data_IF_875568785346
#
_entry.id   IF_875568785346
#
_cell.length_a   1.000
_cell.length_b   1.000
_cell.length_c   1.000
_cell.angle_alpha   90.00
_cell.angle_beta   90.00
_cell.angle_gamma   90.00
#
_symmetry.space_group_name_H-M   'P 1'
#
loop_
_entity.id
_entity.type
_entity.pdbx_description
1 polymer ?
#
# COMPACT_ATOMS: atom_id res chain seq x y z
N UNK A 1 -11.81 -4.16 7.07
CA UNK A 1 -12.89 -4.85 6.06
C UNK A 1 -14.25 -5.02 6.75
N UNK A 2 -13.81 -6.29 7.48
CA UNK A 2 -15.64 -6.42 8.30
C UNK A 2 -16.18 -5.17 8.48
N UNK A 3 -15.99 -4.08 9.17
CA UNK A 3 -16.92 -2.68 9.36
C UNK A 3 -17.33 -2.45 7.86
N UNK A 4 -16.59 -2.65 7.08
CA UNK A 4 -16.62 -1.75 5.90
C UNK A 4 -17.96 -2.68 4.61
N UNK A 5 -18.08 -3.61 5.19
CA UNK A 5 -18.76 -5.04 4.31
C UNK A 5 -20.06 -4.50 5.11
N UNK A 6 -19.62 -4.52 7.08
CA UNK A 6 -21.22 -4.22 7.87
C UNK A 6 -21.85 -2.58 7.41
N UNK A 7 -21.09 -1.85 7.13
CA UNK A 7 -21.87 -0.52 6.71
C UNK A 7 -22.68 -0.59 5.78
N UNK A 8 -21.62 -1.22 4.33
CA UNK A 8 -22.05 -1.05 2.96
C UNK A 8 -22.93 -1.71 2.82
N UNK A 9 -23.66 -2.87 3.42
CA UNK A 9 -24.72 -3.83 3.41
C UNK A 9 -25.77 -2.97 4.47
N UNK A 10 -25.86 -2.31 5.21
CA UNK A 10 -26.63 -1.90 5.71
C UNK A 10 -26.89 -0.51 5.20
N UNK A 11 -26.10 0.64 4.41
CA UNK A 11 -26.75 1.25 3.52
C UNK A 11 -27.56 0.68 2.40
N UNK A 12 -27.21 -0.14 1.79
CA UNK A 12 -28.08 -1.12 0.99
C UNK A 12 -29.35 -1.09 1.33
N UNK A 13 -29.54 -1.61 2.65
CA UNK A 13 -31.03 -1.61 3.19
C UNK A 13 -31.22 -2.85 2.85
N UNK A 14 -30.37 -3.68 3.11
CA UNK A 14 -30.93 -5.37 2.76
C UNK A 14 -31.15 -5.91 4.16
N UNK A 15 -31.81 -7.32 3.57
CA UNK A 15 -32.13 -8.03 4.97
C UNK A 15 -31.41 -8.24 5.62
N UNK A 16 -31.61 -8.30 7.24
CA UNK A 16 -31.09 -8.63 7.97
C UNK A 16 -30.11 -9.83 8.04
N UNK A 17 -30.62 -10.96 7.40
CA UNK A 17 -30.13 -12.29 7.13
C UNK A 17 -28.97 -12.43 5.77
N UNK A 18 -28.83 -11.39 4.78
CA UNK A 18 -28.13 -11.16 4.13
C UNK A 18 -26.76 -10.47 4.72
N UNK A 19 -27.20 -9.52 5.32
CA UNK A 19 -26.02 -8.48 6.03
C UNK A 19 -25.18 -9.18 6.63
N UNK A 20 -25.87 -10.47 7.84
CA UNK A 20 -25.20 -11.36 8.70
C UNK A 20 -24.00 -12.46 7.38
N UNK A 21 -24.97 -13.03 6.81
CA UNK A 21 -24.26 -13.91 5.29
C UNK A 21 -23.43 -13.17 4.62
N UNK A 22 -23.17 -11.84 4.33
CA UNK A 22 -22.02 -10.87 3.52
C UNK A 22 -21.14 -10.68 4.70
N UNK A 23 -21.39 -10.71 5.65
CA UNK A 23 -20.14 -10.14 6.82
C UNK A 23 -19.65 -11.30 7.13
N UNK A 24 -20.24 -12.41 7.10
CA UNK A 24 -19.74 -13.39 7.78
C UNK A 24 -18.43 -14.31 6.54
N UNK A 25 -18.97 -13.83 4.92
CA UNK A 25 -18.40 -14.28 4.06
C UNK A 25 -17.18 -13.53 3.72
N UNK A 26 -17.34 -12.12 4.03
CA UNK A 26 -15.76 -11.21 4.20
C UNK A 26 -15.13 -11.34 4.99
N UNK A 27 -15.78 -11.73 6.47
CA UNK A 27 -14.66 -12.56 7.82
C UNK A 27 -13.92 -13.78 7.26
N UNK A 28 -14.72 -14.92 6.38
CA UNK A 28 -13.58 -16.04 6.12
C UNK A 28 -12.71 -15.90 4.88
N UNK A 29 -13.00 -14.82 4.32
CA UNK A 29 -12.60 -14.73 2.81
C UNK A 29 -10.96 -13.87 3.46
N UNK A 30 -11.14 -12.72 4.75
CA UNK A 30 -10.08 -12.35 5.54
C UNK A 30 -9.08 -12.82 5.69
N UNK A 31 -9.92 -14.52 6.99
CA UNK A 31 -8.80 -15.25 7.39
C UNK A 31 -8.30 -16.27 6.58
N UNK A 32 -9.18 -16.61 5.19
CA UNK A 32 -8.26 -17.44 4.17
C UNK A 32 -7.40 -16.81 3.49
N UNK A 33 -7.51 -15.64 3.26
CA UNK A 33 -6.69 -14.43 2.57
C UNK A 33 -4.93 -14.87 3.29
N UNK A 34 -5.44 -14.44 4.65
CA UNK A 34 -4.74 -13.85 5.67
C UNK A 34 -3.67 -15.09 6.37
N UNK A 35 -3.89 -15.99 6.38
CA UNK A 35 -3.50 -17.66 6.63
C UNK A 35 -2.85 -17.93 5.41
N UNK A 36 -3.07 -17.95 4.15
CA UNK A 36 -2.61 -18.19 2.99
C UNK A 36 -1.21 -17.35 2.71
N UNK A 37 -1.48 -15.47 2.73
CA UNK A 37 -0.18 -14.63 3.13
C UNK A 37 0.75 -15.23 4.15
N UNK A 38 0.25 -15.83 5.51
CA UNK A 38 1.53 -16.32 6.49
C UNK A 38 2.21 -17.06 5.71
N UNK A 39 1.72 -18.07 5.58
CA UNK A 39 2.33 -19.55 4.90
C UNK A 39 3.46 -19.17 3.80
N UNK A 40 3.22 -18.35 2.76
CA UNK A 40 3.82 -17.74 1.66
C UNK A 40 4.64 -16.97 2.42
N UNK A 41 5.06 -16.31 3.55
CA UNK A 41 5.52 -15.38 3.85
C UNK A 41 6.87 -16.18 4.91
N UNK A 42 5.97 -17.05 5.45
CA UNK A 42 7.15 -17.94 6.41
C UNK A 42 7.89 -18.73 5.82
N UNK A 43 7.44 -19.62 4.25
CA UNK A 43 7.88 -19.89 3.22
C UNK A 43 9.25 -19.11 3.13
N UNK A 44 8.66 -18.48 2.31
CA UNK A 44 9.69 -17.51 2.06
C UNK A 44 11.46 -17.00 3.06
N UNK A 45 10.82 -16.80 4.11
CA UNK A 45 11.69 -16.75 5.15
C UNK A 45 12.77 -17.56 5.48
N UNK A 46 12.38 -18.73 5.46
CA UNK A 46 12.83 -20.07 5.32
C UNK A 46 14.20 -20.06 4.19
N UNK A 47 13.36 -19.81 3.06
CA UNK A 47 14.18 -19.92 1.76
C UNK A 47 15.16 -18.44 1.43
N UNK A 48 15.22 -17.59 2.23
CA UNK A 48 16.11 -16.45 2.44
C UNK A 48 17.42 -16.83 3.32
N UNK A 49 16.81 -18.11 4.43
CA UNK A 49 17.99 -18.21 5.15
C UNK A 49 18.95 -19.32 4.69
N UNK A 50 17.96 -20.49 3.77
CA UNK A 50 18.66 -21.37 3.80
C UNK A 50 20.02 -20.94 2.15
N UNK A 51 19.25 -19.90 1.52
CA UNK A 51 19.97 -19.28 0.99
C UNK A 51 21.52 -18.59 1.03
N UNK A 52 21.23 -17.88 2.19
CA UNK A 52 22.20 -17.09 2.61
C UNK A 52 23.10 -18.02 3.55
N UNK A 53 23.07 -19.22 4.00
CA UNK A 53 23.64 -20.54 4.64
C UNK A 53 24.30 -20.88 3.30
N UNK A 54 23.45 -20.98 2.42
CA UNK A 54 24.58 -21.73 1.07
C UNK A 54 25.54 -21.28 0.43
N UNK A 55 24.84 -19.78 0.13
CA UNK A 55 25.71 -19.28 -0.66
C UNK A 55 26.83 -17.94 0.16
N UNK A 56 26.46 -17.86 1.30
CA UNK A 56 27.31 -17.09 2.11
C UNK A 56 26.99 -15.29 1.23
N UNK A 57 25.86 -15.32 1.01
CA UNK A 57 25.45 -13.95 0.28
C UNK A 57 24.69 -13.43 1.86
N UNK A 58 25.09 -12.38 2.40
CA UNK A 58 24.54 -11.47 3.08
C UNK A 58 23.71 -10.59 2.81
N UNK A 59 22.20 -10.82 2.41
CA UNK A 59 20.91 -9.75 2.07
C UNK A 59 19.60 -10.33 2.70
N UNK A 60 19.28 -9.39 2.81
CA UNK A 60 18.13 -9.34 3.21
C UNK A 60 16.90 -9.59 2.02
N UNK A 61 15.88 -10.86 1.93
CA UNK A 61 15.43 -10.96 1.16
C UNK A 61 14.39 -9.55 0.69
N UNK A 62 14.51 -9.12 -0.12
CA UNK A 62 13.99 -7.86 -0.12
C UNK A 62 12.49 -8.04 -0.14
N UNK A 63 11.66 -7.65 1.50
CA UNK A 63 10.48 -7.86 1.42
C UNK A 63 9.95 -6.14 1.25
N UNK A 64 8.70 -5.85 0.66
CA UNK A 64 8.01 -4.25 0.99
C UNK A 64 8.19 -4.18 2.26
N UNK A 65 7.14 -4.93 2.98
CA UNK A 65 6.37 -4.89 4.72
C UNK A 65 7.65 -4.61 5.31
N UNK A 66 8.85 -5.29 5.49
CA UNK A 66 10.23 -5.46 6.12
C UNK A 66 10.67 -3.67 5.88
N UNK A 67 11.00 -3.38 4.33
CA UNK A 67 11.58 -1.94 3.96
C UNK A 67 10.29 -0.49 4.91
N UNK A 68 9.14 -0.89 4.52
CA UNK A 68 8.59 0.19 4.58
C UNK A 68 8.87 -0.01 6.45
N UNK A 69 8.61 -0.93 7.45
CA UNK A 69 8.76 -1.14 8.88
C UNK A 69 10.13 -0.07 9.23
N UNK A 70 11.28 -0.41 8.15
CA UNK A 70 12.39 -0.09 8.58
C UNK A 70 12.21 1.65 8.29
N UNK A 71 11.26 2.05 6.97
CA UNK A 71 11.79 3.79 6.57
C UNK A 71 10.62 4.21 7.72
N UNK A 72 9.78 3.65 8.49
CA UNK A 72 8.96 4.51 9.40
C UNK A 72 9.31 4.46 10.57
N UNK A 73 10.55 3.44 10.97
CA UNK A 73 11.07 3.54 12.10
C UNK A 73 11.73 4.39 11.95
N UNK A 74 12.58 5.13 11.04
CA UNK A 74 13.60 5.97 11.17
C UNK A 74 13.19 7.56 10.85
N UNK A 75 12.11 7.05 9.54
CA UNK A 75 11.25 9.31 9.04
C UNK A 75 9.97 8.88 9.75
N UNK A 76 9.64 8.41 10.09
CA UNK A 76 8.04 8.09 10.32
C UNK A 76 6.76 9.37 10.44
N UNK A 77 8.06 10.15 11.15
CA UNK A 77 7.52 12.03 10.72
C UNK A 77 7.15 12.47 9.60
N UNK A 78 8.16 12.48 8.99
CA UNK A 78 8.49 12.70 7.18
C UNK A 78 7.41 11.96 6.33
N UNK A 79 7.43 10.34 6.28
CA UNK A 79 6.95 9.62 5.83
C UNK A 79 5.45 10.09 5.77
N UNK A 80 4.81 10.09 6.89
CA UNK A 80 3.37 10.23 7.34
C UNK A 80 3.12 11.58 6.77
N UNK A 81 3.74 12.72 6.91
CA UNK A 81 3.52 14.13 5.65
C UNK A 81 3.17 13.89 4.27
N UNK A 82 4.49 13.55 3.76
CA UNK A 82 4.09 12.92 2.28
C UNK A 82 2.79 12.12 2.31
N UNK A 83 2.86 11.17 2.90
CA UNK A 83 1.48 10.09 2.59
C UNK A 83 0.42 11.03 2.79
N UNK A 84 -0.37 12.03 3.71
CA UNK A 84 -1.35 13.07 3.61
C UNK A 84 -0.93 14.24 2.48
N UNK A 85 0.38 14.68 1.86
CA UNK A 85 0.39 15.63 1.43
C UNK A 85 -0.20 14.70 -0.27
N UNK A 86 0.54 13.74 -0.35
CA UNK A 86 0.36 13.22 -1.77
C UNK A 86 -1.17 12.79 -1.96
N UNK A 87 -1.92 12.11 -1.11
CA UNK A 87 -3.20 11.58 -0.92
C UNK A 87 -4.01 13.18 -1.08
N UNK A 88 -3.31 14.21 -0.80
CA UNK A 88 -4.18 15.43 -1.10
C UNK A 88 -4.31 15.97 -2.24
N UNK A 89 -2.90 15.75 -3.24
CA UNK A 89 -2.69 15.79 -4.49
C UNK A 89 -3.00 14.90 -5.38
N UNK A 90 -3.17 14.02 -4.74
CA UNK A 90 -4.36 12.61 -5.39
C UNK A 90 -5.99 13.05 -5.68
N UNK A 91 -6.44 13.65 -5.05
CA UNK A 91 -7.69 14.00 -4.58
C UNK A 91 -7.90 15.22 -5.56
N UNK A 92 -6.79 16.15 -5.63
CA UNK A 92 -7.12 17.54 -6.70
C UNK A 92 -6.74 16.81 -7.65
N UNK A 93 -5.72 16.32 -8.14
CA UNK A 93 -5.48 15.52 -9.72
C UNK A 93 -6.65 14.98 -10.18
N UNK A 94 -7.37 14.49 -9.41
CA UNK A 94 -8.58 13.38 -9.57
C UNK A 94 -10.04 13.99 -9.39
N UNK A 95 -9.87 15.55 -9.46
CA UNK A 95 -10.88 16.53 -9.07
C UNK A 95 -10.42 17.17 -10.59
N UNK A 96 -9.38 17.14 -11.21
CA UNK A 96 -9.24 18.12 -12.76
C UNK A 96 -9.16 17.06 -13.57
N UNK A 97 -8.99 15.50 -13.79
CA UNK A 97 -8.68 14.75 -14.55
C UNK A 97 -9.99 13.72 -14.41
N UNK A 98 -10.74 13.34 -15.42
CA UNK A 98 -12.06 12.36 -15.81
C UNK A 98 -11.69 11.20 -15.39
N UNK A 99 -10.72 10.75 -14.49
CA UNK A 99 -10.33 9.91 -14.31
C UNK A 99 -10.69 8.83 -12.58
N UNK A 100 -11.83 8.42 -12.93
CA UNK A 100 -12.57 7.91 -11.72
C UNK A 100 -11.79 7.74 -10.64
N UNK A 101 -11.68 8.35 -9.37
CA UNK A 101 -11.03 8.35 -8.03
C UNK A 101 -11.07 6.84 -7.74
N UNK A 102 -9.78 6.03 -7.57
CA UNK A 102 -9.22 4.69 -7.36
C UNK A 102 -9.11 4.98 -6.03
N UNK A 103 -10.17 4.97 -4.88
CA UNK A 103 -9.83 4.54 -3.40
C UNK A 103 -9.64 3.01 -3.15
N UNK A 104 -8.75 2.85 -4.18
CA UNK A 104 -8.22 1.20 -3.67
C UNK A 104 -6.59 1.10 -3.01
N UNK A 105 -6.90 -0.06 -2.06
CA UNK A 105 -5.85 -0.55 -0.89
C UNK A 105 -4.49 -0.31 -2.11
N UNK A 106 -4.72 -0.34 -3.14
CA UNK A 106 -3.40 -0.04 -4.88
C UNK A 106 -2.85 1.25 -4.45
N UNK A 107 -3.37 2.21 -3.58
CA UNK A 107 -2.38 3.28 -3.10
C UNK A 107 -1.18 3.12 -1.87
N UNK A 108 -1.54 1.78 -1.25
CA UNK A 108 -0.46 1.50 -0.25
C UNK A 108 0.82 1.04 -1.06
N UNK A 109 0.80 0.01 -1.93
CA UNK A 109 2.34 -0.24 -2.52
C UNK A 109 2.93 0.54 -3.28
N UNK A 110 2.73 2.12 -3.76
CA UNK A 110 2.78 3.02 -4.67
C UNK A 110 3.43 4.14 -2.96
N UNK A 111 3.18 4.10 -1.41
CA UNK A 111 3.54 4.67 -1.34
C UNK A 111 4.39 3.90 -0.34
N UNK A 112 4.91 2.57 -0.04
CA UNK A 112 5.33 2.10 0.04
C UNK A 112 7.37 2.31 -0.59
N UNK A 113 6.66 2.12 -1.94
CA UNK A 113 7.82 2.51 -2.73
C UNK A 113 8.27 3.53 -2.98
N UNK A 114 7.71 4.44 -2.58
CA UNK A 114 8.25 6.02 -2.37
C UNK A 114 8.85 6.59 -0.84
N UNK A 115 8.24 5.75 0.01
CA UNK A 115 8.83 6.01 1.29
C UNK A 115 9.98 4.78 1.53
N UNK A 116 9.91 3.81 1.10
CA UNK A 116 11.02 3.00 1.59
C UNK A 116 12.31 3.04 1.00
N UNK A 117 12.16 3.15 -0.53
CA UNK A 117 13.34 2.99 -1.47
C UNK A 117 13.96 4.98 -1.74
N UNK A 118 12.69 5.26 -2.10
CA UNK A 118 13.14 6.54 -2.46
C UNK A 118 13.68 7.61 -1.28
N UNK A 119 12.80 7.81 -0.33
CA UNK A 119 13.03 8.78 0.89
C UNK A 119 14.26 8.75 1.45
N UNK A 120 14.84 7.67 1.48
CA UNK A 120 16.76 7.60 1.97
C UNK A 120 17.69 8.02 1.05
N UNK A 121 17.38 8.43 -0.45
CA UNK A 121 18.17 7.68 -0.94
C UNK A 121 18.26 9.59 -1.80
N UNK A 122 16.94 9.89 -1.53
CA UNK A 122 16.48 11.70 -2.25
C UNK A 122 16.96 12.53 -0.80
N UNK A 123 17.08 11.94 0.68
CA UNK A 123 17.48 12.94 1.70
C UNK A 123 18.90 13.20 1.50
N UNK A 124 19.66 12.08 0.86
CA UNK A 124 21.33 12.15 0.62
C UNK A 124 21.50 13.02 -0.65
N UNK A 125 20.08 13.07 -1.83
CA UNK A 125 20.55 14.22 -2.79
C UNK A 125 20.18 15.95 -2.83
N UNK A 126 19.16 15.78 -1.65
CA UNK A 126 18.51 17.20 -1.80
C UNK A 126 18.32 17.27 -0.28
N UNK A 127 18.80 18.35 0.74
CA UNK A 127 18.75 18.91 1.80
C UNK A 127 17.64 19.33 2.45
N UNK A 128 16.72 18.66 3.61
CA UNK A 128 15.59 19.51 3.98
C UNK A 128 14.61 19.48 3.27
N UNK A 129 13.75 20.10 4.08
CA UNK A 129 11.91 20.04 3.73
C UNK A 129 11.62 20.00 2.38
N UNK A 130 12.39 19.79 1.01
CA UNK A 130 12.31 19.86 -0.28
C UNK A 130 11.81 18.47 -0.38
N UNK A 131 12.42 17.92 0.21
CA UNK A 131 12.28 15.87 -0.39
C UNK A 131 10.68 15.59 0.10
N UNK A 132 10.59 16.14 1.00
CA UNK A 132 8.54 15.85 1.64
C UNK A 132 7.58 16.28 -0.07
N UNK A 133 7.91 17.78 -0.30
CA UNK A 133 7.23 18.13 -1.53
C UNK A 133 7.52 17.63 -2.49
N UNK A 134 9.09 17.13 -3.07
CA UNK A 134 8.87 16.26 -3.94
C UNK A 134 8.32 14.84 -3.85
N UNK A 135 8.57 14.56 -2.98
CA UNK A 135 8.06 12.81 -2.66
C UNK A 135 6.93 13.14 -2.72
N UNK A 136 5.91 14.28 -1.65
CA UNK A 136 4.25 14.15 -2.14
C UNK A 136 3.44 14.08 -3.27
N UNK A 137 4.43 15.09 -3.79
CA UNK A 137 4.03 15.07 -5.61
C UNK A 137 4.16 13.79 -6.84
N UNK A 138 5.32 13.36 -6.12
CA UNK A 138 5.55 11.59 -7.10
C UNK A 138 4.92 11.16 -6.44
N UNK A 139 4.57 11.00 -5.31
CA UNK A 139 3.27 9.79 -4.94
C UNK A 139 2.74 9.90 -5.50
N UNK A 140 1.56 11.58 -5.25
CA UNK A 140 0.49 11.69 -5.52
C UNK A 140 0.24 11.60 -7.26
N UNK A 141 1.29 11.97 -8.25
CA UNK A 141 1.05 11.83 -9.51
C UNK A 141 0.92 10.33 -9.70
N UNK A 142 2.02 9.35 -9.24
CA UNK A 142 1.71 8.13 -9.88
C UNK A 142 0.55 7.46 -8.64
N UNK A 143 -0.30 7.76 -7.60
CA UNK A 143 -1.43 7.35 -7.77
C UNK A 143 -2.19 7.62 -9.09
N UNK A 144 -2.13 8.74 -9.28
CA UNK A 144 -3.37 8.55 -10.78
C UNK A 144 -2.69 7.79 -11.85
N UNK A 145 -1.63 8.05 -12.15
CA UNK A 145 -1.31 7.64 -13.66
C UNK A 145 -1.34 5.83 -13.54
N UNK A 146 -0.65 5.57 -12.45
CA UNK A 146 -0.83 3.81 -12.11
C UNK A 146 -1.97 3.28 -12.34
N UNK A 147 -3.22 3.76 -11.99
CA UNK A 147 -4.63 3.19 -12.03
C UNK A 147 -4.75 3.29 -13.49
N UNK A 148 -4.82 4.83 -13.83
CA UNK A 148 -5.15 5.08 -15.24
C UNK A 148 -4.96 4.50 -16.34
N UNK A 149 -3.39 3.82 -16.38
CA UNK A 149 -2.72 3.39 -17.23
C UNK A 149 -3.36 1.77 -17.36
N UNK A 150 -3.25 0.82 -16.24
CA UNK A 150 -4.03 -0.17 -16.37
C UNK A 150 -5.58 -0.40 -16.26
N UNK A 151 -6.18 0.65 -16.18
CA UNK A 151 -7.47 0.99 -16.57
C UNK A 151 -7.39 0.62 -17.89
N UNK A 152 -6.90 1.48 -18.86
CA UNK A 152 -6.60 2.27 -20.10
C UNK A 152 -6.31 0.37 -20.69
N UNK A 153 -5.63 -0.29 -20.38
CA UNK A 153 -4.76 -1.83 -21.05
C UNK A 153 -5.71 -3.05 -20.79
N UNK A 154 -6.81 -3.04 -19.81
CA UNK A 154 -7.44 -4.22 -19.73
C UNK A 154 -9.10 -3.50 -19.20
N UNK A 155 -9.72 -2.90 -20.74
CA UNK A 155 -11.32 -3.06 -20.19
C UNK A 155 -12.19 -3.44 -19.92
#
# INVERSE_FOLDING_TARGET
MVLFSLIGLLLQKKGISDVISGTLKTIMGFVILTAGAGIIAYTLTIFSQLFEHSFHIQGVVPNTDAMAALAQKNYGTETATIMVLGMLINIALAASNAIKVHLSDRTSYALYGCDAGGYPVCRRLVRGDGVVAIGAVILGAMMVISPGYLAAVYP
#
